data_IF_993203864270
#
_entry.id   IF_993203864270
#
_cell.length_a   1.000
_cell.length_b   1.000
_cell.length_c   1.000
_cell.angle_alpha   90.00
_cell.angle_beta   90.00
_cell.angle_gamma   90.00
#
_symmetry.space_group_name_H-M   'P 1'
#
loop_
_entity.id
_entity.type
_entity.pdbx_description
1 polymer ?
#
# COMPACT_ATOMS: atom_id res chain seq x y z
N UNK A 1 -14.56 -26.95 58.30
CA UNK A 1 -13.55 -25.77 59.10
C UNK A 1 -14.71 -24.52 59.13
N UNK A 2 -14.53 -23.79 59.49
CA UNK A 2 -14.95 -22.63 60.18
C UNK A 2 -14.79 -21.29 58.86
N UNK A 3 -15.25 -20.29 58.37
CA UNK A 3 -15.31 -19.65 57.64
C UNK A 3 -14.19 -18.69 57.37
N UNK A 4 -13.57 -18.61 58.84
CA UNK A 4 -12.49 -17.87 59.40
C UNK A 4 -11.07 -18.62 58.90
N UNK A 5 -11.00 -20.18 59.05
CA UNK A 5 -9.99 -20.51 58.62
C UNK A 5 -9.94 -21.02 56.81
N UNK A 6 -11.00 -21.42 56.60
CA UNK A 6 -10.75 -21.16 55.09
C UNK A 6 -10.60 -19.91 54.68
N UNK A 7 -10.87 -18.77 54.91
CA UNK A 7 -10.83 -17.18 54.49
C UNK A 7 -8.61 -17.52 54.97
N UNK A 8 -8.40 -18.01 56.00
CA UNK A 8 -6.74 -17.60 55.68
C UNK A 8 -5.95 -18.70 55.36
N UNK A 9 -6.82 -20.16 55.07
CA UNK A 9 -5.93 -21.51 54.31
C UNK A 9 -6.08 -20.49 52.59
N UNK A 10 -7.46 -20.03 52.20
CA UNK A 10 -7.53 -19.97 51.04
C UNK A 10 -6.99 -18.43 50.36
N UNK A 11 -6.47 -17.75 50.73
CA UNK A 11 -6.48 -16.16 51.10
C UNK A 11 -7.63 -15.48 50.19
N UNK A 12 -8.91 -16.02 50.39
CA UNK A 12 -9.83 -15.32 50.02
C UNK A 12 -11.13 -14.81 51.15
N UNK A 13 -11.19 -13.54 50.99
CA UNK A 13 -11.99 -12.87 52.29
C UNK A 13 -13.12 -13.59 53.15
N UNK A 14 -13.15 -13.34 53.63
CA UNK A 14 -14.97 -13.86 54.67
C UNK A 14 -15.92 -12.91 53.80
N UNK A 15 -16.12 -11.64 53.67
CA UNK A 15 -16.94 -11.45 52.80
C UNK A 15 -17.10 -11.86 51.28
N UNK A 16 -16.10 -12.37 50.66
CA UNK A 16 -16.10 -12.77 49.22
C UNK A 16 -16.56 -14.07 49.71
N UNK A 17 -15.91 -14.65 50.49
CA UNK A 17 -16.65 -16.24 50.60
C UNK A 17 -17.98 -16.20 50.81
N UNK A 18 -18.78 -15.28 51.71
CA UNK A 18 -20.53 -14.96 51.62
C UNK A 18 -20.86 -14.89 50.03
N UNK A 19 -20.07 -14.34 49.36
CA UNK A 19 -20.28 -13.79 48.15
C UNK A 19 -20.68 -14.55 46.92
N UNK A 20 -19.56 -15.73 47.43
CA UNK A 20 -19.58 -17.01 46.47
C UNK A 20 -20.71 -17.53 47.24
N UNK A 21 -21.04 -17.82 48.05
CA UNK A 21 -22.23 -18.69 48.85
C UNK A 21 -23.40 -17.98 48.57
N UNK A 22 -23.41 -17.06 48.02
CA UNK A 22 -24.77 -15.93 47.70
C UNK A 22 -25.27 -16.06 46.14
N UNK A 23 -24.12 -15.98 45.37
CA UNK A 23 -24.04 -16.77 44.29
C UNK A 23 -24.16 -18.32 43.37
N UNK A 24 -24.04 -19.07 44.84
CA UNK A 24 -24.27 -20.34 44.33
C UNK A 24 -23.01 -20.93 44.39
N UNK A 25 -21.65 -20.06 43.73
CA UNK A 25 -20.39 -20.71 43.39
C UNK A 25 -19.79 -21.87 44.21
N UNK A 26 -19.68 -21.33 45.66
CA UNK A 26 -19.59 -22.35 46.66
C UNK A 26 -20.65 -22.47 47.80
N UNK A 27 -20.94 -23.28 48.15
CA UNK A 27 -22.35 -23.27 49.23
C UNK A 27 -21.34 -24.29 50.24
N UNK A 28 -21.22 -23.60 51.41
CA UNK A 28 -21.10 -24.59 52.61
C UNK A 28 -21.50 -25.54 52.90
N UNK A 29 -21.06 -26.83 52.97
CA UNK A 29 -21.65 -27.97 53.24
C UNK A 29 -22.45 -28.40 54.34
N UNK A 30 -22.41 -27.13 55.50
CA UNK A 30 -23.38 -27.25 57.09
C UNK A 30 -23.00 -26.11 57.25
N UNK A 31 -24.17 -26.34 58.83
CA UNK A 31 -23.91 -24.92 59.99
C UNK A 31 -23.77 -25.48 61.17
N UNK A 32 -22.63 -25.18 61.73
CA UNK A 32 -22.55 -25.58 63.42
C UNK A 32 -24.20 -25.17 63.79
N UNK A 33 -24.11 -26.07 65.10
CA UNK A 33 -25.44 -26.07 66.13
C UNK A 33 -25.42 -24.03 66.68
N UNK A 34 -24.31 -22.91 66.74
CA UNK A 34 -24.56 -21.58 66.22
C UNK A 34 -24.82 -21.28 65.42
N UNK A 35 -25.16 -21.70 63.95
CA UNK A 35 -25.10 -20.76 63.00
C UNK A 35 -24.24 -20.27 61.83
N UNK A 36 -22.92 -20.79 62.35
CA UNK A 36 -22.10 -20.64 61.68
C UNK A 36 -21.42 -21.44 60.50
N UNK A 37 -21.16 -20.75 59.20
CA UNK A 37 -20.85 -21.94 57.76
C UNK A 37 -19.66 -22.83 58.12
N UNK A 38 -19.86 -23.65 57.79
CA UNK A 38 -19.11 -25.47 57.74
C UNK A 38 -18.99 -25.41 56.78
N UNK A 39 -17.45 -25.38 55.59
CA UNK A 39 -17.09 -26.37 54.33
C UNK A 39 -16.14 -27.18 54.65
N UNK A 40 -16.60 -28.10 53.70
CA UNK A 40 -15.89 -29.12 53.64
C UNK A 40 -14.14 -29.32 53.15
N UNK A 41 -13.63 -30.13 52.91
CA UNK A 41 -12.01 -29.89 51.83
C UNK A 41 -12.86 -29.88 50.66
N UNK A 42 -14.19 -30.53 50.28
CA UNK A 42 -14.56 -30.40 48.77
C UNK A 42 -14.65 -28.82 48.58
N UNK A 43 -15.44 -28.27 49.21
CA UNK A 43 -15.79 -26.68 49.23
C UNK A 43 -14.55 -26.25 49.03
N UNK A 44 -13.64 -26.58 49.89
CA UNK A 44 -12.16 -25.89 49.95
C UNK A 44 -11.43 -25.63 48.49
N UNK A 45 -11.35 -26.78 47.73
CA UNK A 45 -11.20 -27.35 46.35
C UNK A 45 -11.72 -26.34 45.67
N UNK A 46 -13.37 -26.73 45.57
CA UNK A 46 -14.03 -25.95 44.88
C UNK A 46 -13.69 -24.33 44.80
N UNK A 47 -13.61 -23.38 46.26
CA UNK A 47 -12.86 -22.34 46.16
C UNK A 47 -12.17 -21.89 45.59
N UNK A 48 -10.57 -22.74 45.45
CA UNK A 48 -9.20 -23.09 45.09
C UNK A 48 -9.70 -22.60 43.31
N UNK A 49 -10.43 -23.36 42.95
CA UNK A 49 -11.05 -23.92 41.55
C UNK A 49 -11.34 -22.44 40.44
N UNK A 50 -12.30 -21.33 41.91
CA UNK A 50 -13.05 -20.19 41.40
C UNK A 50 -11.79 -19.07 41.58
N UNK A 51 -11.18 -19.10 42.08
CA UNK A 51 -9.90 -18.41 42.51
C UNK A 51 -8.99 -18.72 41.39
N UNK A 52 -8.21 -19.51 41.02
CA UNK A 52 -7.53 -20.07 40.03
C UNK A 52 -8.41 -19.06 38.55
N UNK A 53 -9.62 -19.78 38.24
CA UNK A 53 -10.27 -19.20 37.06
C UNK A 53 -10.92 -17.78 37.31
N UNK A 54 -10.63 -17.12 38.42
CA UNK A 54 -10.57 -15.19 38.57
C UNK A 54 -9.52 -14.80 37.79
N UNK A 55 -8.04 -15.69 38.76
CA UNK A 55 -7.05 -15.02 38.09
C UNK A 55 -6.46 -15.63 36.56
N UNK A 56 -7.12 -15.79 35.56
CA UNK A 56 -7.50 -16.54 33.96
C UNK A 56 -7.99 -15.15 33.46
N UNK A 57 -8.77 -14.21 34.59
CA UNK A 57 -9.57 -13.00 33.95
C UNK A 57 -10.92 -13.41 34.11
N UNK A 58 -11.71 -14.51 34.27
CA UNK A 58 -12.78 -14.61 34.28
C UNK A 58 -13.87 -14.42 35.22
N UNK A 59 -15.05 -13.68 34.76
CA UNK A 59 -16.17 -13.22 35.66
C UNK A 59 -16.79 -14.46 36.33
N UNK A 60 -17.38 -13.95 37.70
CA UNK A 60 -18.17 -14.83 38.53
C UNK A 60 -19.19 -15.58 38.02
N UNK A 61 -19.73 -14.72 36.88
CA UNK A 61 -20.97 -15.29 36.44
C UNK A 61 -20.20 -16.69 35.06
N UNK A 62 -19.09 -16.19 34.42
CA UNK A 62 -18.34 -17.17 33.93
C UNK A 62 -17.97 -18.56 34.25
N UNK A 63 -17.41 -18.41 35.69
CA UNK A 63 -16.76 -19.21 36.62
C UNK A 63 -18.21 -20.21 36.73
N UNK A 64 -19.45 -19.19 37.12
CA UNK A 64 -20.35 -20.19 37.79
C UNK A 64 -20.64 -21.09 36.40
N UNK A 65 -21.18 -20.46 35.13
CA UNK A 65 -21.18 -21.46 34.35
C UNK A 65 -20.23 -22.91 33.64
N UNK A 66 -18.86 -22.41 34.11
CA UNK A 66 -17.61 -23.31 33.52
C UNK A 66 -17.48 -24.63 34.56
N UNK A 67 -17.95 -23.95 35.97
CA UNK A 67 -18.54 -25.38 36.75
C UNK A 67 -19.40 -26.17 37.03
N UNK A 68 -20.08 -25.44 36.60
CA UNK A 68 -21.43 -26.31 36.31
C UNK A 68 -21.98 -27.29 35.11
N UNK A 69 -21.61 -26.66 33.92
CA UNK A 69 -21.38 -27.21 32.49
C UNK A 69 -20.66 -28.41 32.75
N UNK A 70 -21.43 -29.59 32.43
CA UNK A 70 -20.76 -30.77 32.27
C UNK A 70 -19.97 -31.14 30.58
N UNK A 71 -20.21 -30.50 29.74
CA UNK A 71 -19.53 -30.30 28.53
C UNK A 71 -18.40 -29.17 28.40
N UNK A 72 -18.41 -29.00 29.51
CA UNK A 72 -17.12 -27.26 29.76
C UNK A 72 -16.29 -27.92 29.86
N UNK A 73 -14.90 -28.48 28.66
CA UNK A 73 -13.66 -28.55 29.20
C UNK A 73 -12.77 -27.61 29.81
N UNK A 74 -11.81 -27.90 30.51
CA UNK A 74 -10.48 -26.43 30.64
C UNK A 74 -9.82 -25.86 29.55
N UNK A 75 -9.83 -27.14 28.58
CA UNK A 75 -9.18 -26.74 26.74
C UNK A 75 -9.97 -25.84 26.25
N UNK A 76 -11.26 -25.94 26.08
CA UNK A 76 -11.97 -25.45 25.24
C UNK A 76 -12.00 -23.66 26.09
N UNK A 77 -12.32 -23.69 27.02
CA UNK A 77 -12.56 -22.47 28.48
C UNK A 77 -10.85 -21.86 27.89
N UNK A 78 -9.90 -22.69 27.68
CA UNK A 78 -8.56 -21.58 27.42
C UNK A 78 -8.44 -21.00 26.19
N UNK A 79 -8.86 -21.92 25.35
CA UNK A 79 -9.29 -21.67 23.44
C UNK A 79 -9.88 -20.29 23.31
N UNK A 80 -11.20 -20.47 24.65
CA UNK A 80 -12.01 -19.05 24.00
C UNK A 80 -11.42 -17.94 24.86
N UNK A 81 -10.63 -18.05 25.77
CA UNK A 81 -9.99 -16.94 26.64
C UNK A 81 -9.02 -16.21 25.73
N UNK A 82 -7.95 -17.17 24.73
CA UNK A 82 -7.10 -16.87 24.16
C UNK A 82 -7.60 -16.18 22.86
N UNK A 83 -8.40 -16.45 22.27
CA UNK A 83 -9.36 -16.04 21.15
C UNK A 83 -9.93 -14.54 21.85
N UNK A 84 -10.56 -14.31 23.19
CA UNK A 84 -11.16 -12.66 23.52
C UNK A 84 -9.98 -11.93 23.68
N UNK A 85 -8.65 -12.41 23.85
CA UNK A 85 -7.63 -11.65 24.71
C UNK A 85 -6.98 -11.64 23.08
N UNK A 86 -7.08 -12.38 22.16
CA UNK A 86 -6.50 -11.55 21.03
C UNK A 86 -7.56 -10.73 19.92
N UNK A 87 -8.65 -10.53 20.63
CA UNK A 87 -9.58 -9.88 20.05
C UNK A 87 -9.89 -8.45 20.56
N UNK A 88 -9.58 -8.50 22.03
CA UNK A 88 -9.21 -7.78 22.76
C UNK A 88 -7.99 -7.03 22.11
N UNK A 89 -6.70 -7.28 21.85
CA UNK A 89 -5.79 -6.73 21.52
C UNK A 89 -6.04 -6.49 20.21
N UNK A 90 -6.29 -6.73 19.69
CA UNK A 90 -6.73 -5.79 18.11
C UNK A 90 -7.40 -4.87 18.16
N UNK A 91 -8.66 -4.90 19.24
CA UNK A 91 -8.96 -3.53 18.86
C UNK A 91 -8.43 -2.24 20.14
N UNK A 92 -7.61 -2.89 21.14
CA UNK A 92 -6.54 -1.84 21.69
C UNK A 92 -5.57 -1.16 20.75
N UNK A 93 -4.76 -2.32 20.02
CA UNK A 93 -3.75 -2.06 18.70
C UNK A 93 -5.00 -0.88 17.79
N UNK A 94 -5.34 -1.26 17.16
CA UNK A 94 -6.70 -0.17 16.20
C UNK A 94 -6.61 1.11 16.96
N UNK A 95 -7.24 1.09 18.29
CA UNK A 95 -7.13 2.28 18.80
C UNK A 95 -5.66 3.11 18.99
N UNK A 96 -5.19 2.23 19.31
CA UNK A 96 -3.78 3.57 19.85
C UNK A 96 -3.58 3.33 18.36
N UNK A 97 -3.72 2.82 16.88
CA UNK A 97 -3.23 3.53 15.59
C UNK A 97 -3.81 4.67 15.14
N UNK A 98 -4.97 4.86 15.86
CA UNK A 98 -6.10 5.98 14.89
C UNK A 98 -5.88 7.02 16.46
N UNK A 99 -5.34 6.73 17.14
CA UNK A 99 -4.93 7.94 18.27
C UNK A 99 -3.45 8.25 18.03
N UNK A 100 -2.28 7.50 17.46
CA UNK A 100 -1.21 8.13 16.61
C UNK A 100 -1.10 8.43 15.15
N UNK A 101 -2.44 8.34 14.52
CA UNK A 101 -2.48 8.89 13.66
C UNK A 101 -3.26 10.36 13.61
N UNK A 102 -4.01 11.25 15.08
CA UNK A 102 -4.49 12.10 15.43
C UNK A 102 -3.17 12.80 15.50
N UNK A 103 -2.17 12.07 17.08
CA UNK A 103 -0.96 12.51 17.67
C UNK A 103 0.20 13.63 16.23
N UNK A 104 0.31 11.85 15.34
CA UNK A 104 0.68 12.69 14.00
C UNK A 104 0.59 13.96 13.07
N UNK A 105 -0.75 14.10 13.76
CA UNK A 105 -1.31 15.37 12.59
C UNK A 105 -0.92 16.53 13.13
N UNK A 106 -0.51 16.59 14.34
CA UNK A 106 -0.53 17.94 14.97
C UNK A 106 -1.79 18.99 15.31
N UNK A 107 -2.80 18.43 15.62
CA UNK A 107 -4.06 18.87 15.97
C UNK A 107 -4.27 20.48 16.54
N UNK A 108 -4.00 21.35 15.87
CA UNK A 108 -4.08 22.82 16.66
C UNK A 108 -4.87 22.84 17.11
N UNK A 109 -6.15 22.53 17.23
CA UNK A 109 -7.72 22.18 17.89
C UNK A 109 -8.69 21.44 17.65
N UNK A 110 -9.92 21.46 18.15
CA UNK A 110 -10.57 20.11 18.10
C UNK A 110 -10.74 19.79 16.13
N UNK A 111 -11.07 21.21 15.47
CA UNK A 111 -11.89 20.78 14.44
C UNK A 111 -10.91 19.91 13.90
N UNK A 112 -9.54 19.92 13.51
CA UNK A 112 -8.60 19.64 12.99
C UNK A 112 -8.73 18.32 13.72
N UNK A 113 -9.13 17.50 14.69
CA UNK A 113 -9.12 16.43 15.59
C UNK A 113 -10.47 15.66 14.74
N UNK A 114 -11.49 16.46 14.42
CA UNK A 114 -12.42 16.10 14.23
C UNK A 114 -12.77 15.52 12.83
N UNK A 115 -11.80 16.56 11.82
CA UNK A 115 -11.42 16.24 10.54
C UNK A 115 -10.56 15.05 10.66
N UNK A 116 -9.88 14.18 11.46
CA UNK A 116 -9.38 13.56 11.05
C UNK A 116 -10.04 12.24 11.29
N UNK A 117 -10.72 12.20 12.57
CA UNK A 117 -11.94 11.18 12.73
C UNK A 117 -13.09 11.11 11.82
N UNK A 118 -13.06 11.65 11.31
CA UNK A 118 -14.42 11.45 9.83
C UNK A 118 -13.46 11.09 8.99
N UNK A 119 -12.44 11.53 8.35
CA UNK A 119 -11.37 10.49 7.22
C UNK A 119 -11.30 9.18 7.35
N UNK A 120 -11.34 8.68 8.88
CA UNK A 120 -11.24 7.46 9.43
C UNK A 120 -12.29 7.12 9.56
N UNK A 121 -13.50 7.69 9.96
CA UNK A 121 -14.59 6.79 9.52
C UNK A 121 -15.11 6.86 7.80
N UNK A 122 -14.55 7.58 7.07
CA UNK A 122 -14.99 7.74 5.77
C UNK A 122 -13.84 6.25 5.25
N UNK A 123 -12.61 6.78 5.30
CA UNK A 123 -11.87 5.22 4.87
C UNK A 123 -12.32 3.75 5.00
N UNK A 124 -13.31 3.66 6.23
CA UNK A 124 -13.58 2.46 7.09
C UNK A 124 -14.87 1.93 6.11
N UNK A 125 -15.58 2.97 5.48
CA UNK A 125 -16.64 2.67 4.72
C UNK A 125 -17.09 1.85 3.80
N UNK A 126 -18.09 0.44 4.21
CA UNK A 126 -18.01 -0.64 2.96
C UNK A 126 -18.17 0.10 1.32
N UNK A 127 -19.24 1.54 1.55
CA UNK A 127 -18.96 1.71 0.39
C UNK A 127 -17.91 2.13 -0.50
N UNK A 128 -17.49 1.96 -2.01
CA UNK A 128 -16.13 2.92 -2.47
C UNK A 128 -16.65 4.55 -2.97
N UNK A 129 -17.62 4.41 -2.95
CA UNK A 129 -18.07 6.05 -3.38
C UNK A 129 -17.91 7.01 -2.08
N UNK A 130 -18.38 6.28 -0.85
CA UNK A 130 -18.34 7.04 0.68
C UNK A 130 -16.73 7.31 0.65
N UNK A 131 -16.05 5.57 0.63
CA UNK A 131 -14.18 6.52 0.74
C UNK A 131 -13.87 7.09 -0.26
N UNK A 132 -14.22 7.31 -1.64
CA UNK A 132 -13.61 7.89 -2.34
C UNK A 132 -14.27 9.87 -2.18
N UNK A 133 -15.13 10.14 -1.87
CA UNK A 133 -15.78 11.02 -0.99
C UNK A 133 -15.03 11.40 -0.06
N UNK A 134 -14.78 11.18 0.87
CA UNK A 134 -13.99 11.08 2.50
C UNK A 134 -12.77 11.93 1.59
N UNK A 135 -12.16 11.08 0.86
CA UNK A 135 -10.66 11.54 0.77
C UNK A 135 -11.19 12.81 -0.19
N UNK A 136 -11.81 12.60 -1.37
CA UNK A 136 -12.17 14.47 -1.70
C UNK A 136 -12.85 15.20 -1.06
N UNK A 137 -13.36 14.89 -0.21
CA UNK A 137 -14.25 16.14 0.85
C UNK A 137 -13.40 17.00 1.42
N UNK A 138 -12.24 16.56 1.45
CA UNK A 138 -10.91 17.73 2.68
C UNK A 138 -10.64 18.68 1.58
N UNK A 139 -10.45 19.98 2.77
CA UNK A 139 -10.41 21.32 2.06
C UNK A 139 -8.41 21.49 2.05
N UNK A 140 -7.84 21.70 1.76
CA UNK A 140 -6.18 22.20 1.90
C UNK A 140 -5.40 21.81 2.41
N UNK A 141 -5.95 21.15 3.68
CA UNK A 141 -4.55 21.13 5.18
C UNK A 141 -4.22 20.12 5.33
N UNK A 142 -3.65 19.02 4.31
CA UNK A 142 -3.36 17.65 4.52
C UNK A 142 -2.30 17.36 4.96
N UNK A 143 -1.52 17.69 5.69
CA UNK A 143 -0.52 17.08 6.28
C UNK A 143 -0.90 16.28 8.10
N UNK A 144 -2.10 16.74 8.40
CA UNK A 144 -2.23 16.61 9.53
C UNK A 144 -2.61 14.82 8.94
N UNK A 145 -3.42 14.12 7.69
CA UNK A 145 -3.59 13.22 7.53
C UNK A 145 -2.79 12.19 6.35
N UNK A 146 -1.81 12.76 6.02
CA UNK A 146 -0.66 12.26 5.11
C UNK A 146 -0.71 10.60 5.29
N UNK A 147 -0.32 10.39 6.90
CA UNK A 147 0.40 8.94 7.40
C UNK A 147 -1.00 7.76 7.24
N UNK A 148 -2.54 8.49 7.63
CA UNK A 148 -3.63 8.09 7.30
C UNK A 148 -3.80 7.37 5.54
N UNK A 149 -3.50 8.55 4.59
CA UNK A 149 -3.79 8.36 3.40
C UNK A 149 -2.53 7.31 2.75
N UNK A 150 -1.58 7.36 3.24
CA UNK A 150 -0.35 6.68 2.84
C UNK A 150 -1.01 4.99 3.50
N UNK A 151 -1.09 4.82 4.52
CA UNK A 151 -1.91 3.74 5.18
C UNK A 151 -3.12 3.29 4.07
N UNK A 152 -3.84 3.96 3.77
CA UNK A 152 -4.71 3.88 2.74
C UNK A 152 -4.91 3.33 1.97
N UNK A 153 -4.13 3.92 0.83
CA UNK A 153 -3.38 3.85 -0.04
C UNK A 153 -2.66 2.32 -0.07
N UNK A 154 -1.97 1.67 0.64
CA UNK A 154 -1.16 0.18 0.56
C UNK A 154 -2.16 -0.94 0.85
N UNK A 155 -3.59 -0.52 1.28
CA UNK A 155 -4.51 -1.22 1.14
C UNK A 155 -5.83 -1.59 0.22
N UNK A 156 -6.20 -0.07 -0.04
CA UNK A 156 -7.03 0.27 -0.86
C UNK A 156 -7.09 -0.82 -2.51
N UNK A 157 -8.21 -1.37 -2.37
CA UNK A 157 -8.78 -2.36 -3.79
C UNK A 157 -9.47 -1.97 -4.70
N UNK A 158 -10.07 -0.88 -4.36
CA UNK A 158 -10.84 -0.12 -5.52
C UNK A 158 -10.06 0.85 -6.14
N UNK A 159 -9.91 1.16 -7.45
CA UNK A 159 -9.02 1.80 -8.13
C UNK A 159 -9.40 3.32 -8.66
N UNK A 160 -10.53 3.61 -8.34
CA UNK A 160 -11.07 4.94 -7.92
C UNK A 160 -10.30 5.24 -7.12
N UNK A 161 -11.00 4.83 -5.75
CA UNK A 161 -10.65 5.33 -4.46
C UNK A 161 -9.31 5.65 -4.23
N UNK A 162 -8.34 4.49 -4.94
CA UNK A 162 -6.95 4.24 -4.96
C UNK A 162 -6.18 5.79 -5.72
N UNK A 163 -6.83 5.80 -6.69
CA UNK A 163 -6.64 7.00 -7.55
C UNK A 163 -6.59 8.49 -6.72
N UNK A 164 -8.26 8.66 -6.14
CA UNK A 164 -7.93 9.46 -5.04
C UNK A 164 -7.19 9.78 -3.80
N UNK A 165 -7.00 8.33 -3.42
CA UNK A 165 -6.06 8.19 -2.13
C UNK A 165 -4.49 8.80 -2.56
N UNK A 166 -3.95 8.46 -3.99
CA UNK A 166 -2.76 9.04 -4.75
C UNK A 166 -2.82 10.78 -4.50
N UNK A 167 -4.05 10.46 -5.21
CA UNK A 167 -3.81 12.42 -5.85
C UNK A 167 -3.99 12.86 -4.38
N UNK A 168 -4.62 12.76 -3.13
CA UNK A 168 -4.46 13.74 -1.96
C UNK A 168 -3.13 13.45 -1.51
N UNK A 169 -2.31 12.28 -1.75
CA UNK A 169 -1.14 12.05 -0.67
C UNK A 169 -0.50 12.99 -1.30
N UNK A 170 -0.09 12.67 -2.95
CA UNK A 170 0.86 13.74 -3.65
C UNK A 170 0.57 15.54 -3.28
N UNK A 171 -0.23 15.72 -2.58
CA UNK A 171 -1.00 17.29 -2.06
C UNK A 171 -0.53 16.98 -0.67
N UNK A 172 -0.18 16.45 -0.10
CA UNK A 172 -0.41 16.81 1.24
C UNK A 172 0.76 16.87 2.09
N UNK A 173 1.71 16.51 1.60
CA UNK A 173 3.03 17.29 1.98
C UNK A 173 3.52 17.27 2.96
N UNK A 174 3.18 16.18 3.46
CA UNK A 174 3.52 15.30 4.66
C UNK A 174 4.57 14.15 4.07
N UNK A 175 5.46 13.96 5.57
CA UNK A 175 6.63 12.85 5.03
C UNK A 175 6.29 11.38 5.49
N UNK A 176 6.09 10.84 4.24
CA UNK A 176 4.85 9.82 4.24
C UNK A 176 5.80 8.67 3.50
N UNK A 177 7.15 8.92 3.42
CA UNK A 177 7.94 7.98 2.68
C UNK A 177 8.59 7.17 3.18
N UNK A 178 8.68 7.06 4.44
CA UNK A 178 8.82 6.26 5.22
C UNK A 178 7.93 4.80 5.52
N UNK A 179 6.71 5.44 5.45
CA UNK A 179 5.34 4.37 5.75
C UNK A 179 5.14 3.65 4.09
N UNK A 180 5.15 4.25 3.37
CA UNK A 180 5.32 3.65 1.26
C UNK A 180 6.60 3.10 1.24
N UNK A 181 7.40 3.55 1.75
CA UNK A 181 9.01 2.43 1.68
C UNK A 181 8.58 1.26 2.35
N UNK A 182 8.44 0.87 3.38
CA UNK A 182 8.13 -0.04 4.20
C UNK A 182 6.82 -0.94 3.67
N UNK A 183 6.10 -0.46 2.89
CA UNK A 183 4.74 -0.79 1.43
C UNK A 183 5.91 -1.37 0.61
N UNK A 184 6.66 -0.72 -0.29
CA UNK A 184 7.22 -0.88 -1.00
C UNK A 184 8.43 -2.41 -0.66
N UNK A 185 8.52 -2.81 0.54
CA UNK A 185 9.18 -4.15 0.93
C UNK A 185 8.46 -5.46 1.57
N UNK A 186 7.02 -4.91 1.20
CA UNK A 186 6.44 -6.00 1.87
C UNK A 186 6.48 -7.39 1.13
N UNK A 187 6.38 -8.64 1.90
CA UNK A 187 5.84 -9.49 1.51
C UNK A 187 4.63 -9.97 0.44
N UNK A 188 3.63 -9.10 0.52
CA UNK A 188 2.16 -9.12 -0.48
C UNK A 188 3.12 -7.94 -1.57
N UNK A 189 2.60 -8.69 -2.95
CA UNK A 189 3.05 -8.35 -4.11
C UNK A 189 1.63 -7.20 -4.16
N UNK A 190 0.28 -7.20 -4.16
CA UNK A 190 -0.29 -6.19 -4.37
C UNK A 190 -0.32 -4.94 -3.50
N UNK A 191 0.36 -4.69 -2.08
CA UNK A 191 1.21 -3.71 -1.49
C UNK A 191 2.54 -3.09 -1.93
N UNK A 192 3.53 -4.19 -2.35
CA UNK A 192 4.27 -3.22 -3.10
C UNK A 192 4.05 -2.27 -4.47
N UNK A 193 3.02 -3.11 -5.39
CA UNK A 193 2.51 -2.49 -6.64
C UNK A 193 2.00 -0.85 -5.92
N UNK A 194 1.14 -1.23 -5.16
CA UNK A 194 0.62 -0.06 -4.80
C UNK A 194 1.48 1.14 -3.86
N UNK A 195 2.50 0.67 -3.12
CA UNK A 195 3.51 1.56 -2.92
C UNK A 195 4.06 2.41 -3.75
N UNK A 196 4.57 1.23 -4.69
CA UNK A 196 5.52 2.24 -5.36
C UNK A 196 5.16 2.94 -6.35
N UNK A 197 3.53 2.35 -7.19
CA UNK A 197 2.36 3.89 -7.41
C UNK A 197 2.27 5.10 -6.71
N UNK A 198 2.21 4.83 -5.30
CA UNK A 198 2.25 5.96 -4.79
C UNK A 198 3.35 6.75 -4.77
N UNK A 199 4.31 5.94 -4.39
CA UNK A 199 5.56 6.81 -4.28
C UNK A 199 5.98 7.40 -6.06
N UNK A 200 5.56 6.61 -7.04
CA UNK A 200 5.76 7.29 -8.55
C UNK A 200 5.15 8.78 -9.01
N UNK A 201 3.82 9.03 -8.11
CA UNK A 201 3.57 10.26 -7.76
C UNK A 201 3.23 11.36 -7.12
N UNK A 202 4.86 11.55 -6.42
CA UNK A 202 5.60 12.12 -5.47
C UNK A 202 6.44 12.82 -5.72
N UNK A 203 6.60 13.52 -6.94
CA UNK A 203 7.91 13.98 -7.70
C UNK A 203 8.55 14.95 -7.22
N UNK A 204 9.55 14.64 -6.88
CA UNK A 204 10.53 15.45 -5.95
C UNK A 204 10.60 15.44 -3.80
N UNK A 205 9.81 13.94 -3.76
CA UNK A 205 9.93 13.82 -2.70
C UNK A 205 11.18 13.34 -2.47
N UNK A 206 12.28 13.48 -1.06
CA UNK A 206 13.71 13.48 -0.84
C UNK A 206 13.17 11.95 -0.53
N UNK A 207 13.82 11.21 -1.32
CA UNK A 207 14.64 9.76 -1.06
C UNK A 207 13.96 9.25 -1.98
N UNK A 208 12.53 9.64 -1.94
CA UNK A 208 11.51 8.58 -3.38
C UNK A 208 12.56 7.92 -4.43
N UNK A 209 13.59 8.59 -5.27
CA UNK A 209 14.53 8.40 -5.97
C UNK A 209 15.58 6.68 -5.61
N UNK A 210 15.78 6.75 -4.83
CA UNK A 210 15.80 5.51 -3.76
C UNK A 210 15.36 4.31 -3.80
N UNK A 211 14.09 4.94 -3.26
CA UNK A 211 13.11 3.42 -3.25
C UNK A 211 12.66 3.07 -4.59
N UNK A 212 12.40 3.66 -5.20
CA UNK A 212 11.58 3.55 -6.66
C UNK A 212 13.40 2.90 -7.25
N UNK A 213 14.89 3.02 -7.17
CA UNK A 213 15.91 2.84 -7.66
C UNK A 213 15.81 1.11 -6.67
N UNK A 214 15.76 0.88 -5.93
CA UNK A 214 15.67 -0.37 -5.19
C UNK A 214 14.48 -1.23 -5.69
N UNK A 215 13.45 -0.51 -6.50
CA UNK A 215 12.36 -1.50 -6.61
C UNK A 215 12.79 -1.56 -7.82
N UNK A 216 13.51 -1.53 -8.95
CA UNK A 216 13.86 -1.71 -10.25
C UNK A 216 14.15 -3.51 -10.19
N UNK A 217 14.55 -3.82 -9.22
CA UNK A 217 14.82 -5.33 -9.24
C UNK A 217 14.33 -5.85 -8.23
N UNK A 218 12.64 -5.67 -7.78
CA UNK A 218 11.61 -6.35 -8.12
C UNK A 218 11.28 -7.57 -8.72
N UNK A 219 11.22 -9.03 -7.94
CA UNK A 219 10.14 -10.19 -8.98
C UNK A 219 9.51 -9.55 -9.99
N UNK A 220 8.23 -9.16 -8.97
CA UNK A 220 7.06 -8.47 -9.77
C UNK A 220 7.51 -7.41 -11.07
N UNK A 221 6.98 -7.75 -12.12
CA UNK A 221 7.18 -6.99 -13.42
C UNK A 221 6.82 -5.74 -13.55
N UNK A 222 5.40 -5.86 -12.96
CA UNK A 222 4.77 -4.87 -12.58
C UNK A 222 5.31 -3.70 -11.45
N UNK A 223 5.63 -3.65 -10.71
CA UNK A 223 6.55 -3.34 -9.57
C UNK A 223 7.90 -2.49 -10.04
N UNK A 224 9.19 -3.16 -10.65
CA UNK A 224 9.79 -3.12 -11.49
C UNK A 224 9.67 -1.64 -12.51
N UNK A 225 8.36 -2.14 -13.58
CA UNK A 225 8.07 -1.41 -14.53
C UNK A 225 7.17 0.54 -14.22
N UNK A 226 6.47 0.03 -12.92
CA UNK A 226 6.26 1.46 -12.20
C UNK A 226 7.39 1.92 -12.00
N UNK A 227 8.50 1.57 -11.00
CA UNK A 227 9.67 1.78 -10.89
C UNK A 227 10.46 2.71 -11.81
N UNK A 228 10.38 1.99 -12.95
CA UNK A 228 11.66 2.59 -14.00
C UNK A 228 10.80 3.81 -15.00
N UNK A 229 8.95 3.67 -15.55
CA UNK A 229 8.62 4.54 -15.82
C UNK A 229 8.85 6.15 -14.70
N UNK A 230 8.47 5.77 -13.32
CA UNK A 230 8.69 7.18 -12.39
C UNK A 230 10.05 7.43 -12.77
N UNK A 231 11.23 6.81 -12.62
CA UNK A 231 12.56 7.16 -12.40
C UNK A 231 13.00 7.64 -13.90
N UNK A 232 12.66 7.52 -14.78
CA UNK A 232 12.65 8.22 -15.93
C UNK A 232 11.40 9.81 -16.07
N UNK A 233 10.67 9.98 -15.57
CA UNK A 233 10.27 10.82 -15.53
C UNK A 233 10.92 11.70 -14.61
N UNK A 234 12.02 11.43 -13.97
CA UNK A 234 12.61 11.85 -12.33
C UNK A 234 14.62 12.48 -13.27
N UNK A 235 14.80 11.61 -15.02
CA UNK A 235 15.29 12.21 -15.32
C UNK A 235 16.86 11.03 -15.30
N UNK A 236 16.06 9.96 -14.57
CA UNK A 236 17.11 8.73 -13.85
C UNK A 236 17.64 8.09 -15.07
N UNK A 237 18.95 7.88 -15.55
CA UNK A 237 19.29 7.15 -16.42
C UNK A 237 19.31 5.94 -16.25
N UNK A 238 19.36 5.34 -14.74
CA UNK A 238 19.26 3.63 -14.07
C UNK A 238 18.48 3.25 -14.64
N UNK A 239 16.87 3.71 -15.49
CA UNK A 239 15.36 3.61 -15.63
C UNK A 239 16.38 2.49 -17.01
N UNK A 240 16.89 2.81 -17.41
CA UNK A 240 17.01 2.68 -19.34
C UNK A 240 17.06 1.42 -19.23
N UNK A 241 17.42 -0.15 -18.29
CA UNK A 241 18.00 -1.28 -18.71
C UNK A 241 16.25 -1.82 -18.62
N UNK A 242 15.79 -1.61 -17.31
CA UNK A 242 14.57 -1.88 -17.19
C UNK A 242 13.50 -1.31 -18.27
N UNK A 243 13.55 0.32 -19.01
CA UNK A 243 12.51 0.35 -19.89
C UNK A 243 12.99 -0.56 -21.30
N UNK A 244 13.96 -0.70 -21.51
CA UNK A 244 14.49 -1.79 -22.85
C UNK A 244 13.37 -2.93 -22.47
N UNK A 245 14.21 -3.35 -21.55
CA UNK A 245 13.24 -5.02 -21.03
C UNK A 245 11.81 -4.70 -21.18
N UNK A 246 11.18 -3.78 -20.64
CA UNK A 246 9.45 -3.79 -21.08
C UNK A 246 9.19 -3.66 -22.62
N UNK A 247 10.10 -2.77 -23.38
CA UNK A 247 10.06 -2.66 -25.14
C UNK A 247 10.12 -4.34 -25.32
N UNK A 248 11.27 -4.97 -25.02
CA UNK A 248 11.23 -6.22 -25.70
C UNK A 248 9.84 -7.41 -25.09
N UNK A 249 9.51 -6.99 -24.04
CA UNK A 249 8.51 -8.07 -23.31
C UNK A 249 7.21 -7.90 -23.87
N UNK A 250 7.05 -6.19 -24.89
CA UNK A 250 5.82 -5.92 -25.28
C UNK A 250 4.72 -5.24 -24.15
N UNK A 251 5.48 -5.20 -22.67
CA UNK A 251 5.02 -4.60 -21.69
C UNK A 251 4.72 -3.00 -21.85
N UNK A 252 3.81 -2.39 -21.64
CA UNK A 252 3.96 -1.08 -21.82
C UNK A 252 4.63 -0.79 -22.50
N UNK A 253 5.34 -1.28 -23.55
CA UNK A 253 6.25 -0.65 -24.76
C UNK A 253 6.13 0.45 -25.05
N UNK A 254 5.06 1.20 -25.23
CA UNK A 254 4.47 2.69 -25.73
C UNK A 254 5.14 3.65 -24.61
N UNK A 255 4.71 3.40 -23.58
CA UNK A 255 5.01 4.15 -22.75
C UNK A 255 6.52 4.09 -22.04
N UNK A 256 7.32 2.76 -22.58
CA UNK A 256 8.57 2.40 -21.95
C UNK A 256 9.31 3.17 -22.91
N UNK A 257 8.82 3.62 -24.02
CA UNK A 257 9.45 3.87 -25.07
C UNK A 257 9.50 5.56 -25.69
N UNK A 258 8.21 6.27 -24.65
CA UNK A 258 8.14 7.20 -24.31
C UNK A 258 8.86 8.14 -23.82
N UNK A 259 8.98 7.34 -22.61
CA UNK A 259 9.97 7.24 -21.15
C UNK A 259 11.61 7.36 -21.86
N UNK A 260 12.26 6.55 -22.72
CA UNK A 260 13.08 6.28 -23.05
C UNK A 260 13.34 7.75 -24.15
N UNK A 261 12.28 8.11 -24.82
CA UNK A 261 12.57 9.25 -25.95
C UNK A 261 12.41 10.18 -24.88
N UNK A 262 12.00 10.65 -23.54
CA UNK A 262 12.29 11.74 -22.84
C UNK A 262 13.60 11.94 -22.17
N UNK A 263 14.29 10.67 -21.58
CA UNK A 263 15.84 10.45 -21.30
C UNK A 263 16.46 10.57 -22.50
N UNK A 264 16.47 10.82 -23.84
CA UNK A 264 17.39 11.21 -25.03
C UNK A 264 17.36 12.76 -25.18
N UNK A 265 16.62 12.87 -24.07
CA UNK A 265 17.00 14.82 -24.64
C UNK A 265 18.94 14.79 -23.89
N UNK A 266 18.95 14.18 -23.13
CA UNK A 266 20.39 14.35 -22.76
C UNK A 266 21.19 13.46 -23.68
N UNK A 267 22.24 13.93 -24.06
CA UNK A 267 23.01 13.24 -25.35
C UNK A 267 23.86 12.14 -25.07
N UNK A 268 24.19 12.11 -23.96
CA UNK A 268 25.09 10.87 -23.26
C UNK A 268 24.19 9.52 -22.99
N UNK A 269 22.98 10.47 -22.55
CA UNK A 269 21.88 8.83 -22.30
C UNK A 269 21.32 8.57 -23.82
N UNK A 270 21.23 9.39 -24.96
CA UNK A 270 20.37 8.89 -25.71
C UNK A 270 21.81 7.94 -26.63
N UNK A 271 22.72 8.08 -26.72
CA UNK A 271 24.20 7.27 -27.01
C UNK A 271 23.42 5.75 -26.38
N UNK A 272 23.89 6.32 -25.03
CA UNK A 272 23.27 4.64 -24.19
C UNK A 272 22.12 3.86 -24.89
N UNK A 273 21.07 4.54 -24.84
CA UNK A 273 19.58 4.14 -24.91
C UNK A 273 19.49 3.84 -26.75
N UNK A 274 20.52 4.38 -27.76
CA UNK A 274 20.32 3.79 -28.93
C UNK A 274 21.24 2.32 -29.20
N UNK A 275 22.34 2.61 -28.27
CA UNK A 275 23.43 1.16 -28.16
C UNK A 275 22.59 0.05 -27.60
N UNK A 276 22.06 -0.23 -26.23
CA UNK A 276 21.14 -0.70 -26.00
C UNK A 276 19.75 -1.45 -26.51
N UNK A 277 19.24 -0.25 -27.44
CA UNK A 277 17.86 -0.55 -28.45
C UNK A 277 18.50 -1.59 -29.35
N UNK A 278 19.67 -1.30 -30.26
CA UNK A 278 20.39 -1.60 -31.09
C UNK A 278 20.88 -2.94 -30.54
N UNK A 279 21.12 -3.08 -29.65
CA UNK A 279 22.01 -4.89 -29.47
C UNK A 279 21.07 -5.67 -28.90
N UNK A 280 19.31 -5.29 -28.52
CA UNK A 280 18.14 -6.08 -28.28
C UNK A 280 17.88 -6.50 -29.63
N UNK A 281 18.25 -5.61 -30.87
CA UNK A 281 17.31 -5.64 -31.91
C UNK A 281 18.78 -6.95 -32.89
N UNK A 282 19.54 -6.85 -32.29
CA UNK A 282 20.67 -7.37 -33.19
C UNK A 282 20.65 -9.15 -31.92
N UNK A 283 19.69 -9.43 -31.25
CA UNK A 283 19.85 -10.39 -30.25
C UNK A 283 18.84 -12.24 -31.41
N UNK A 284 19.89 -12.49 -31.22
CA UNK A 284 19.45 -14.17 -32.38
C UNK A 284 18.15 -14.69 -32.01
N UNK A 285 17.51 -14.58 -30.64
CA UNK A 285 16.18 -14.83 -30.00
C UNK A 285 14.92 -13.63 -30.53
N UNK A 286 15.54 -12.52 -30.63
CA UNK A 286 14.15 -11.34 -30.96
C UNK A 286 13.75 -11.86 -31.95
N UNK A 287 12.16 -12.32 -31.89
CA UNK A 287 11.49 -12.39 -32.64
C UNK A 287 10.66 -11.49 -33.76
N UNK A 288 10.15 -11.18 -34.67
CA UNK A 288 9.83 -10.21 -35.82
C UNK A 288 8.72 -9.00 -34.99
N UNK A 289 7.92 -9.40 -34.11
CA UNK A 289 7.18 -8.74 -32.82
C UNK A 289 7.97 -7.90 -32.18
N UNK A 290 9.28 -8.55 -31.59
CA UNK A 290 10.01 -7.55 -30.57
C UNK A 290 10.90 -6.63 -30.91
N UNK A 291 11.14 -6.85 -32.55
CA UNK A 291 12.12 -5.80 -33.20
C UNK A 291 11.26 -4.90 -33.89
N UNK A 292 10.26 -5.05 -34.12
CA UNK A 292 9.00 -4.35 -34.25
C UNK A 292 8.42 -3.11 -33.33
N UNK A 293 8.56 -3.64 -32.29
CA UNK A 293 8.63 -2.73 -30.88
C UNK A 293 9.64 -1.67 -30.98
N UNK A 294 11.25 -2.29 -30.66
CA UNK A 294 12.03 -1.87 -30.86
C UNK A 294 12.33 -0.98 -31.96
N UNK A 295 12.02 -1.06 -32.92
CA UNK A 295 12.28 0.14 -34.14
C UNK A 295 10.94 1.07 -34.15
N UNK A 296 10.00 1.03 -33.11
CA UNK A 296 8.90 1.94 -32.77
C UNK A 296 9.61 2.78 -31.69
N UNK A 297 10.21 2.32 -30.76
CA UNK A 297 10.78 2.78 -29.79
C UNK A 297 12.15 3.85 -30.15
N UNK A 298 13.41 3.63 -31.06
CA UNK A 298 14.19 3.94 -31.71
C UNK A 298 13.68 5.06 -32.24
N UNK A 299 12.38 5.72 -32.70
CA UNK A 299 11.52 6.32 -33.14
C UNK A 299 11.42 7.19 -32.42
N UNK A 300 11.45 7.26 -31.29
CA UNK A 300 11.29 8.08 -29.91
C UNK A 300 12.44 8.67 -29.66
N UNK A 301 13.28 8.26 -29.38
CA UNK A 301 15.03 8.69 -29.51
C UNK A 301 15.04 9.66 -30.23
N UNK A 302 14.81 9.48 -31.87
CA UNK A 302 15.38 10.44 -33.06
C UNK A 302 16.73 10.39 -32.92
N UNK A 303 17.11 11.66 -34.02
CA UNK A 303 18.63 11.85 -34.53
C UNK A 303 19.00 11.12 -35.38
N UNK A 304 20.41 11.75 -35.99
CA UNK A 304 20.98 11.28 -37.36
C UNK A 304 20.83 9.38 -36.85
N UNK A 305 22.09 9.27 -36.07
CA UNK A 305 22.29 7.74 -35.58
C UNK A 305 21.11 6.63 -35.88
N UNK A 306 19.83 7.06 -35.37
CA UNK A 306 18.52 6.18 -35.36
C UNK A 306 17.72 6.38 -37.26
N UNK A 307 18.09 7.51 -37.85
CA UNK A 307 17.82 7.28 -39.26
C UNK A 307 18.71 6.39 -39.86
N UNK A 308 19.56 6.96 -39.69
CA UNK A 308 21.04 5.65 -40.00
C UNK A 308 20.64 3.61 -39.88
N UNK A 309 19.79 3.76 -38.29
CA UNK A 309 19.59 2.31 -38.04
C UNK A 309 18.23 1.95 -38.96
N UNK A 310 17.54 3.05 -39.10
CA UNK A 310 16.16 2.70 -39.66
C UNK A 310 16.20 2.54 -41.17
N UNK A 311 17.08 3.27 -41.79
CA UNK A 311 17.46 3.27 -43.23
C UNK A 311 18.34 1.57 -43.54
N UNK A 312 18.87 1.29 -42.96
CA UNK A 312 19.08 -0.69 -42.93
C UNK A 312 18.18 -1.12 -42.56
N UNK A 313 17.58 -1.24 -41.56
CA UNK A 313 16.27 -1.90 -41.44
C UNK A 313 15.36 -2.07 -42.55
N UNK A 314 14.86 -0.83 -43.07
CA UNK A 314 14.15 -0.90 -44.26
C UNK A 314 14.51 -2.13 -45.55
N UNK A 315 15.66 -2.30 -44.89
CA UNK A 315 16.01 -3.54 -45.86
C UNK A 315 16.75 -4.67 -45.67
N UNK A 316 15.48 -4.62 -44.21
CA UNK A 316 16.07 -5.84 -43.47
C UNK A 316 15.30 -7.20 -44.28
N UNK A 317 15.91 -8.55 -43.99
CA UNK A 317 15.41 -9.86 -44.31
C UNK A 317 14.24 -10.24 -43.95
N UNK A 318 14.02 -9.50 -42.82
CA UNK A 318 12.19 -10.00 -42.09
C UNK A 318 11.30 -8.48 -42.91
N UNK A 319 11.13 -9.32 -43.35
CA UNK A 319 9.89 -8.73 -44.44
C UNK A 319 8.96 -7.86 -43.61
N UNK A 320 8.35 -7.72 -42.08
CA UNK A 320 7.56 -7.22 -41.67
C UNK A 320 8.52 -6.38 -40.55
N UNK A 321 9.89 -6.11 -40.58
CA UNK A 321 10.09 -5.25 -39.92
C UNK A 321 10.89 -4.18 -41.21
N UNK A 322 10.95 -4.77 -42.39
CA UNK A 322 11.57 -3.60 -43.39
C UNK A 322 10.49 -2.80 -43.57
N UNK A 323 9.12 -3.44 -43.60
CA UNK A 323 7.83 -2.65 -44.32
C UNK A 323 7.75 -1.54 -42.88
N UNK A 324 7.68 -1.57 -41.50
CA UNK A 324 7.77 -0.97 -40.65
C UNK A 324 8.56 -0.05 -40.72
N UNK A 325 10.00 -0.29 -40.54
CA UNK A 325 10.98 0.35 -40.75
C UNK A 325 11.10 1.87 -41.88
N UNK A 326 10.56 1.00 -43.77
CA UNK A 326 10.34 2.21 -44.39
C UNK A 326 9.34 2.97 -44.05
N UNK A 327 8.29 2.40 -43.96
CA UNK A 327 6.64 3.57 -43.21
C UNK A 327 7.57 4.73 -42.07
N UNK A 328 8.20 4.05 -41.30
CA UNK A 328 8.83 5.22 -40.04
C UNK A 328 10.14 6.26 -40.25
N UNK A 329 10.50 5.88 -41.87
CA UNK A 329 11.57 6.57 -42.38
C UNK A 329 10.43 7.70 -42.92
N UNK A 330 9.91 7.02 -43.85
CA UNK A 330 8.70 7.99 -44.41
C UNK A 330 8.19 9.23 -43.52
N UNK A 331 7.87 8.48 -42.53
CA UNK A 331 6.75 9.62 -41.42
C UNK A 331 8.24 10.87 -40.94
N UNK A 332 9.54 10.07 -41.07
CA UNK A 332 10.52 11.17 -40.08
C UNK A 332 11.09 12.09 -41.56
N UNK A 333 10.63 12.22 -42.37
CA UNK A 333 11.27 12.82 -43.62
C UNK A 333 10.00 13.67 -43.93
N UNK A 334 8.62 13.50 -43.81
CA UNK A 334 7.52 14.55 -43.94
C UNK A 334 7.85 15.43 -42.65
N UNK A 335 7.78 14.93 -41.74
CA UNK A 335 8.08 16.14 -40.63
C UNK A 335 9.33 16.73 -40.80
N UNK A 336 10.39 16.46 -41.36
CA UNK A 336 11.39 17.60 -41.38
C UNK A 336 11.25 18.47 -42.55
N UNK A 337 10.30 17.51 -43.53
CA UNK A 337 10.00 18.93 -44.93
C UNK A 337 8.69 20.10 -44.23
N UNK A 338 7.84 19.56 -43.45
CA UNK A 338 6.85 20.19 -42.96
C UNK A 338 7.16 21.46 -41.94
N UNK A 339 8.30 21.28 -41.44
CA UNK A 339 9.00 22.43 -40.46
C UNK A 339 9.62 23.46 -41.10
N UNK A 340 9.76 23.15 -42.50
CA UNK A 340 10.80 24.04 -43.00
C UNK A 340 10.24 25.41 -44.51
N UNK A 341 8.86 24.97 -43.77
CA UNK A 341 7.78 25.88 -44.57
C UNK A 341 8.11 27.35 -43.70
N UNK A 342 8.52 28.64 -43.86
CA UNK A 342 8.52 29.63 -43.54
C UNK A 342 6.88 30.29 -43.57
N UNK A 343 6.71 30.46 -42.68
CA UNK A 343 5.08 31.47 -42.69
C UNK A 343 5.41 32.77 -43.55
N UNK A 344 4.39 32.08 -44.22
CA UNK A 344 4.32 33.50 -45.47
C UNK A 344 3.83 34.62 -45.12
N UNK A 345 5.11 35.79 -45.31
CA UNK A 345 4.95 36.97 -45.50
C UNK A 345 3.11 37.43 -46.46
N UNK A 346 2.04 37.51 -45.26
CA UNK A 346 1.03 38.68 -45.91
C UNK A 346 1.30 39.65 -46.14
N UNK A 347 1.61 40.14 -47.47
CA UNK A 347 1.22 41.32 -48.44
C UNK A 347 -0.19 41.50 -47.89
N UNK A 348 0.40 42.60 -46.95
CA UNK A 348 -0.56 43.67 -47.05
C UNK A 348 -0.85 44.93 -48.07
N UNK A 349 -1.68 44.37 -49.07
CA UNK A 349 -2.65 45.38 -49.93
C UNK A 349 -3.19 46.24 -49.25
N UNK A 350 -2.74 47.50 -48.77
CA UNK A 350 -3.33 48.83 -48.50
C UNK A 350 -3.76 49.03 -49.96
N UNK A 351 -5.35 48.87 -50.34
CA UNK A 351 -6.03 49.61 -51.19
C UNK A 351 -6.51 51.30 -50.87
N UNK A 352 -5.09 52.30 -51.78
CA UNK A 352 -5.84 53.66 -51.49
C UNK A 352 -6.75 53.96 -52.74
N UNK A 353 -7.78 53.82 -52.81
CA UNK A 353 -8.65 54.15 -53.91
C UNK A 353 -9.80 55.15 -53.70
N UNK A 354 -10.17 56.11 -54.99
CA UNK A 354 -9.81 57.53 -54.79
C UNK A 354 -11.43 58.27 -53.77
#
# INVERSE_FOLDING_TARGET
>A
MLIGDVARRSGVSTRMLRHYDALGLVRPTGRTAGGYREYSDEDVRRIFQVESLRTLGLSLKQIGRALEDPAFTPSALVGDLIRWTRERLARERELLRRLRAIDASEPADWQDVLGVVELMRGLDATSAARRQQAVLSRPGDASASAELLAGAVLTETDPHVAGALRWALARSGGDVLATLAAGARSQDTDVRRRAVLAIAGMPGAPGATAVLADALGDPDPVVGGHAALALAGHGEAAAVPALVGMVVDGRRDVEAAEALGGLSRDPACADRITAALTDELAAPDADSATRIRLVQALVEIGGTAVRGILDRLARDEDRAVALVASALVGALRERSSGEDRPFGEGEDRVDEGP
#
